data_IF_645938992469
#
_entry.id   IF_645938992469
#
_cell.length_a   1.000
_cell.length_b   1.000
_cell.length_c   1.000
_cell.angle_alpha   90.00
_cell.angle_beta   90.00
_cell.angle_gamma   90.00
#
_symmetry.space_group_name_H-M   'P 1'
#
loop_
_entity.id
_entity.type
_entity.pdbx_description
1 polymer ?
#
# COMPACT_ATOMS: atom_id res chain seq x y z
N UNK A 1 3.25 22.82 4.86
CA UNK A 1 1.59 22.54 4.83
C UNK A 1 1.95 22.98 3.05
N UNK A 2 2.02 23.69 2.84
CA UNK A 2 1.99 24.22 1.19
C UNK A 2 2.32 23.45 -0.14
N UNK A 3 3.57 22.65 0.19
CA UNK A 3 3.46 21.17 -1.22
C UNK A 3 2.91 20.16 -1.29
N UNK A 4 1.45 20.03 0.00
CA UNK A 4 0.90 18.88 -0.16
C UNK A 4 0.09 18.63 -1.29
N UNK A 5 -0.93 19.86 -1.30
CA UNK A 5 -1.95 20.37 -2.42
C UNK A 5 -1.69 20.23 -3.70
N UNK A 6 -0.14 20.81 -4.08
CA UNK A 6 0.04 20.41 -5.55
C UNK A 6 0.91 19.06 -5.71
N UNK A 7 1.18 18.32 -4.83
CA UNK A 7 1.78 16.67 -5.18
C UNK A 7 0.87 15.97 -5.33
N UNK A 8 -0.53 16.15 -4.51
CA UNK A 8 -1.80 15.23 -5.07
C UNK A 8 -1.93 14.69 -5.80
N UNK A 9 -1.75 15.99 -7.04
CA UNK A 9 -2.44 15.81 -8.49
C UNK A 9 -1.69 15.10 -9.56
N UNK A 10 -0.14 15.52 -8.80
CA UNK A 10 0.63 15.11 -9.39
C UNK A 10 1.62 12.95 -9.01
N UNK A 11 0.62 12.83 -8.20
CA UNK A 11 0.85 11.63 -7.20
C UNK A 11 0.27 10.95 -7.97
N UNK A 12 -1.82 11.19 -8.25
CA UNK A 12 -2.68 10.52 -8.77
C UNK A 12 -2.17 10.23 -10.47
N UNK A 13 -1.76 11.41 -10.96
CA UNK A 13 -1.44 11.38 -12.50
C UNK A 13 -0.10 9.94 -12.92
N UNK A 14 0.91 9.74 -11.54
CA UNK A 14 1.74 9.39 -11.56
C UNK A 14 1.28 7.73 -11.12
N UNK A 15 0.51 7.25 -10.03
CA UNK A 15 -0.15 6.02 -9.90
C UNK A 15 -1.14 5.54 -10.95
N UNK A 16 -1.79 6.57 -11.64
CA UNK A 16 -2.60 6.09 -12.95
C UNK A 16 -1.17 5.56 -14.20
N UNK A 17 -0.23 5.88 -14.25
CA UNK A 17 0.22 5.79 -15.25
C UNK A 17 1.51 4.45 -14.78
N UNK A 18 2.15 4.64 -13.38
CA UNK A 18 2.27 3.59 -12.75
C UNK A 18 0.89 2.41 -12.56
N UNK A 19 0.40 1.56 -12.97
CA UNK A 19 -0.34 0.63 -12.92
C UNK A 19 0.30 -0.36 -11.84
N UNK A 20 -0.84 -0.34 -10.78
CA UNK A 20 -0.36 -1.20 -9.56
C UNK A 20 0.20 -0.34 -8.24
N UNK A 21 0.40 1.12 -8.27
CA UNK A 21 0.91 1.39 -6.83
C UNK A 21 0.47 2.38 -5.93
N UNK A 22 -1.31 2.09 -5.97
CA UNK A 22 -1.97 2.85 -4.87
C UNK A 22 -1.55 2.71 -3.55
N UNK A 23 -2.18 1.40 -3.36
CA UNK A 23 -1.41 0.74 -1.79
C UNK A 23 -0.10 1.45 -1.41
N UNK A 24 0.99 1.56 -2.10
CA UNK A 24 2.27 2.30 -1.76
C UNK A 24 2.07 3.50 -1.35
N UNK A 25 1.21 4.39 -2.31
CA UNK A 25 1.10 5.78 -2.31
C UNK A 25 0.24 6.09 -1.13
N UNK A 26 -0.36 5.15 -0.43
CA UNK A 26 -1.60 5.09 0.67
C UNK A 26 -0.68 4.65 1.94
N UNK A 27 0.47 3.65 1.59
CA UNK A 27 1.21 3.75 2.88
C UNK A 27 2.35 4.67 3.00
N UNK A 28 3.06 5.39 1.89
CA UNK A 28 3.88 6.46 2.32
C UNK A 28 2.52 7.60 3.02
N UNK A 29 1.77 7.94 2.51
CA UNK A 29 1.04 9.22 3.18
C UNK A 29 0.61 9.05 4.73
N UNK A 30 0.11 7.90 4.98
CA UNK A 30 0.03 7.20 6.33
C UNK A 30 1.36 6.81 6.96
N UNK A 31 2.04 6.46 6.83
CA UNK A 31 3.35 6.98 7.54
C UNK A 31 3.93 8.14 7.29
N UNK A 32 4.19 8.82 6.78
CA UNK A 32 3.99 10.65 7.00
C UNK A 32 3.21 11.08 7.92
N UNK A 33 2.49 11.07 7.95
CA UNK A 33 1.26 11.17 8.77
C UNK A 33 1.44 11.05 10.20
N UNK A 34 1.51 9.92 10.49
CA UNK A 34 1.05 8.85 11.70
C UNK A 34 1.85 8.67 12.22
N UNK A 35 3.22 8.43 11.50
CA UNK A 35 4.40 8.01 11.92
C UNK A 35 4.49 6.67 12.73
N UNK A 36 3.75 5.76 12.15
CA UNK A 36 3.73 4.54 12.44
C UNK A 36 3.98 3.78 11.01
N UNK A 37 4.19 2.29 12.08
CA UNK A 37 4.29 1.22 10.50
C UNK A 37 3.40 1.27 9.82
N UNK A 38 3.73 0.84 8.23
CA UNK A 38 2.24 0.70 7.38
C UNK A 38 1.64 -0.81 7.51
N UNK A 39 0.20 -0.99 7.26
CA UNK A 39 -0.44 -2.16 7.68
C UNK A 39 -0.20 -2.94 6.57
N UNK A 40 0.56 -4.30 7.11
CA UNK A 40 0.50 -5.19 6.23
C UNK A 40 -0.54 -6.18 6.10
N UNK A 41 -1.33 -6.46 4.97
CA UNK A 41 -2.21 -7.44 4.68
C UNK A 41 -1.49 -8.27 3.80
N UNK A 42 -2.76 -9.78 4.05
CA UNK A 42 -2.11 -10.75 3.05
C UNK A 42 -1.65 -10.22 1.43
N UNK A 43 -1.05 -11.55 0.92
CA UNK A 43 -0.30 -11.20 0.16
C UNK A 43 -0.90 -11.05 -1.03
N UNK A 44 -1.25 -10.01 -2.11
CA UNK A 44 -1.56 -10.11 -3.08
C UNK A 44 0.39 -10.29 -3.69
N UNK A 45 0.25 -11.69 -4.57
CA UNK A 45 1.80 -11.68 -5.26
C UNK A 45 1.49 -11.13 -6.60
N UNK A 46 2.24 -9.45 -6.58
CA UNK A 46 2.48 -8.81 -7.87
C UNK A 46 3.53 -8.15 -7.99
N UNK A 47 4.44 -8.26 -8.88
CA UNK A 47 5.64 -7.76 -9.05
C UNK A 47 6.62 -6.89 -8.57
N UNK A 48 7.69 -7.87 -7.98
CA UNK A 48 9.11 -7.64 -7.24
C UNK A 48 9.23 -6.20 -7.81
N UNK A 49 9.25 -6.45 -9.70
CA UNK A 49 10.28 -5.55 -10.04
C UNK A 49 9.61 -3.56 -10.14
N UNK A 50 8.22 -3.79 -10.54
CA UNK A 50 7.33 -2.64 -10.86
C UNK A 50 6.86 -1.83 -9.27
N UNK A 51 7.41 -2.07 -8.33
CA UNK A 51 7.07 -2.08 -6.98
C UNK A 51 8.31 -1.05 -6.38
N UNK A 52 9.70 -1.32 -6.82
CA UNK A 52 10.89 -0.16 -6.48
C UNK A 52 11.13 0.45 -7.23
N UNK A 53 10.18 0.84 -8.69
CA UNK A 53 10.50 2.14 -8.99
C UNK A 53 9.27 3.01 -8.31
N UNK A 54 8.26 2.77 -8.10
CA UNK A 54 7.04 3.57 -7.32
C UNK A 54 8.32 4.19 -5.84
N UNK A 55 8.70 3.30 -5.08
CA UNK A 55 9.22 3.50 -3.66
C UNK A 55 10.23 4.55 -3.92
N UNK A 56 11.27 4.15 -5.11
CA UNK A 56 12.23 4.86 -5.60
C UNK A 56 11.71 6.62 -5.77
N UNK A 57 10.55 6.92 -6.40
CA UNK A 57 10.11 7.57 -6.99
C UNK A 57 8.91 8.69 -5.85
N UNK A 58 8.23 8.08 -4.65
CA UNK A 58 8.06 8.65 -3.74
C UNK A 58 9.02 8.82 -2.89
N UNK A 59 10.59 8.08 -2.67
CA UNK A 59 11.03 8.68 -1.66
C UNK A 59 11.85 10.38 -2.15
N UNK A 60 11.67 10.28 -3.71
CA UNK A 60 11.88 11.60 -4.20
C UNK A 60 10.87 12.67 -3.61
N UNK A 61 9.81 12.34 -4.32
CA UNK A 61 8.63 13.54 -4.01
C UNK A 61 8.39 13.82 -2.20
N UNK A 62 8.68 13.36 -0.91
CA UNK A 62 8.74 12.97 -0.33
C UNK A 62 10.02 13.71 0.48
N UNK A 63 10.87 13.61 -0.52
CA UNK A 63 12.49 13.66 0.38
C UNK A 63 13.05 13.12 1.30
N UNK A 64 12.19 11.76 1.68
CA UNK A 64 12.71 10.89 2.36
C UNK A 64 11.53 9.80 2.13
N UNK A 65 12.46 8.74 2.92
CA UNK A 65 11.19 7.23 2.64
C UNK A 65 10.74 6.93 4.54
N UNK A 66 9.42 7.57 4.49
CA UNK A 66 8.80 7.50 5.68
C UNK A 66 8.28 5.89 5.82
N UNK A 67 8.55 4.74 5.18
CA UNK A 67 7.85 3.42 5.81
C UNK A 67 9.66 2.98 6.76
N UNK A 68 8.25 2.54 7.94
CA UNK A 68 9.20 1.92 8.86
C UNK A 68 8.36 0.07 8.61
N UNK A 69 9.59 -0.83 9.67
CA UNK A 69 9.84 -1.92 9.48
C UNK A 69 8.39 -2.49 10.61
N UNK A 70 7.58 -3.11 10.40
CA UNK A 70 6.55 -3.96 11.34
C UNK A 70 6.66 -5.85 10.56
N UNK A 71 6.16 -6.15 12.04
CA UNK A 71 5.85 -7.63 12.11
C UNK A 71 4.53 -7.93 12.40
N UNK A 72 3.80 -7.09 12.48
CA UNK A 72 2.80 -6.97 12.87
C UNK A 72 1.65 -6.91 11.29
N UNK A 73 0.74 -8.53 10.93
CA UNK A 73 0.11 -8.54 10.36
C UNK A 73 -1.39 -8.53 10.64
N UNK A 74 -2.22 -7.50 9.81
CA UNK A 74 -3.56 -7.21 10.11
C UNK A 74 -4.47 -8.04 8.89
N UNK A 75 -4.70 -9.77 9.43
CA UNK A 75 -5.45 -9.87 7.87
C UNK A 75 -7.12 -9.63 8.45
N UNK A 76 -7.66 -10.08 7.68
CA UNK A 76 -8.89 -10.00 7.63
C UNK A 76 -9.70 -10.75 8.41
N UNK A 77 -10.94 -10.88 9.59
CA UNK A 77 -11.62 -11.60 10.17
C UNK A 77 -11.65 -13.07 9.56
N UNK A 78 -12.23 -12.92 8.56
CA UNK A 78 -12.27 -14.00 7.64
C UNK A 78 -11.28 -15.15 7.11
N UNK A 79 -9.58 -14.60 7.69
CA UNK A 79 -8.84 -15.54 7.26
C UNK A 79 -8.68 -16.69 7.84
N UNK A 80 -9.24 -16.62 8.40
CA UNK A 80 -9.18 -18.33 8.85
C UNK A 80 -10.50 -18.84 9.18
N UNK A 81 -11.81 -18.04 9.40
CA UNK A 81 -13.54 -18.48 9.68
C UNK A 81 -13.12 -19.82 8.70
N UNK A 82 -13.84 -20.84 8.73
CA UNK A 82 -14.44 -21.94 7.93
C UNK A 82 -15.97 -21.34 7.53
N UNK A 83 -16.12 -21.18 5.90
CA UNK A 83 -17.16 -21.15 5.61
C UNK A 83 -17.89 -21.97 5.39
N UNK A 84 -19.26 -22.31 5.73
CA UNK A 84 -20.38 -22.96 5.45
C UNK A 84 -20.47 -23.98 3.90
N UNK A 85 -20.69 -24.87 3.89
CA UNK A 85 -20.29 -25.66 2.49
C UNK A 85 -20.93 -24.67 1.03
N UNK A 86 -22.31 -23.60 1.44
CA UNK A 86 -22.52 -23.00 0.59
C UNK A 86 -22.47 -21.25 0.18
N UNK A 87 -21.21 -21.42 0.90
CA UNK A 87 -20.58 -19.53 1.02
C UNK A 87 -18.95 -20.13 0.74
N UNK A 88 -18.50 -18.87 -0.28
CA UNK A 88 -17.12 -19.04 -0.65
C UNK A 88 -16.40 -17.02 -0.22
N UNK A 89 -15.47 -17.26 -0.04
CA UNK A 89 -14.92 -15.72 0.13
C UNK A 89 -15.05 -15.37 -0.57
N UNK A 90 -15.43 -14.19 -0.88
CA UNK A 90 -15.38 -13.34 -1.82
C UNK A 90 -13.73 -12.62 -2.46
N UNK A 91 -12.86 -13.07 -1.54
CA UNK A 91 -11.52 -13.11 -1.97
C UNK A 91 -11.09 -14.60 -2.13
N UNK A 92 -10.27 -15.10 -3.29
CA UNK A 92 -9.81 -16.32 -3.66
C UNK A 92 -8.12 -15.88 -2.84
N UNK A 93 -8.53 -16.95 -1.48
CA UNK A 93 -6.70 -17.42 -0.93
C UNK A 93 -6.10 -17.40 -2.31
N UNK A 94 -4.66 -16.72 -2.29
CA UNK A 94 -3.52 -16.90 -3.04
C UNK A 94 -2.47 -17.91 -2.27
#
# INVERSE_FOLDING_TARGET
>A
MSMILTGAAFIHKKVDELINCEDLAMNFLVAHITRQPPIKTTSKWTLRSQRHECIRFFTEVYGYNPLLFTQLRADSVLFKTRLPANHQKCFKYV
#
